data_IF_775484995365
#
_entry.id   IF_775484995365
#
_cell.length_a   1.000
_cell.length_b   1.000
_cell.length_c   1.000
_cell.angle_alpha   90.00
_cell.angle_beta   90.00
_cell.angle_gamma   90.00
#
_symmetry.space_group_name_H-M   'P 1'
#
loop_
_entity.id
_entity.type
_entity.pdbx_description
1 polymer ?
#
# COMPACT_ATOMS: atom_id res chain seq x y z
N UNK A 1 16.79 -2.40 36.89
CA UNK A 1 16.13 -2.88 36.39
C UNK A 1 14.97 -2.67 35.38
N UNK A 2 15.37 -2.75 34.04
CA UNK A 2 14.59 -1.76 33.05
C UNK A 2 12.74 -2.51 33.56
N UNK A 3 11.66 -1.73 33.69
CA UNK A 3 10.85 -2.46 33.49
C UNK A 3 9.94 -2.48 31.79
N UNK A 4 10.63 -3.63 31.42
CA UNK A 4 10.24 -3.65 29.93
C UNK A 4 8.30 -3.92 29.81
N UNK A 5 7.88 -4.43 31.24
CA UNK A 5 6.49 -4.72 31.02
C UNK A 5 5.59 -3.30 31.14
N UNK A 6 6.09 -2.26 31.97
CA UNK A 6 5.36 -1.29 31.67
C UNK A 6 5.49 -0.34 29.89
N UNK A 7 7.46 -0.40 29.71
CA UNK A 7 6.50 0.14 27.88
C UNK A 7 6.20 -0.67 27.60
N UNK A 8 6.06 -2.35 27.29
CA UNK A 8 4.61 -2.83 26.88
C UNK A 8 3.27 -2.61 26.85
N UNK A 9 3.16 -2.16 28.20
CA UNK A 9 1.30 -1.02 28.07
C UNK A 9 1.89 -0.47 27.46
N UNK A 10 2.40 0.66 27.62
CA UNK A 10 2.28 1.91 26.60
C UNK A 10 2.44 1.40 25.28
N UNK A 11 3.05 0.70 24.70
CA UNK A 11 2.91 0.43 23.24
C UNK A 11 1.90 -0.12 22.99
N UNK A 12 1.21 -1.13 23.54
CA UNK A 12 0.20 -1.56 23.64
C UNK A 12 -1.07 -0.40 23.76
N UNK A 13 -1.14 0.02 24.57
CA UNK A 13 -2.08 1.17 24.80
C UNK A 13 -2.04 2.35 23.63
N UNK A 14 -0.96 2.84 22.92
CA UNK A 14 -1.22 3.26 21.39
C UNK A 14 -1.36 2.81 20.31
N UNK A 15 -0.77 1.35 20.21
CA UNK A 15 -1.82 0.35 19.41
C UNK A 15 -3.31 0.96 19.82
N UNK A 16 -4.12 0.60 20.64
CA UNK A 16 -5.38 0.64 20.79
C UNK A 16 -6.03 1.45 20.74
N UNK A 17 -5.04 2.62 21.46
CA UNK A 17 -5.43 4.24 20.76
C UNK A 17 -5.74 4.31 19.37
N UNK A 18 -4.87 4.28 18.54
CA UNK A 18 -4.73 4.11 16.91
C UNK A 18 -5.86 3.56 16.07
N UNK A 19 -5.79 2.30 16.31
CA UNK A 19 -6.91 1.75 16.06
C UNK A 19 -8.23 1.50 16.55
N UNK A 20 -8.76 2.29 17.18
CA UNK A 20 -10.21 2.89 17.73
C UNK A 20 -10.12 3.96 16.90
N UNK A 21 -9.10 5.09 16.12
CA UNK A 21 -9.46 6.21 15.29
C UNK A 21 -9.40 5.72 13.89
N UNK A 22 -9.54 4.75 13.55
CA UNK A 22 -9.75 4.18 12.11
C UNK A 22 -11.03 3.91 11.73
N UNK A 23 -12.13 3.69 12.35
CA UNK A 23 -13.52 3.92 12.48
C UNK A 23 -13.59 5.41 10.77
N UNK A 24 -13.71 6.23 10.91
CA UNK A 24 -13.52 7.01 10.18
C UNK A 24 -13.15 6.81 8.94
N UNK A 25 -11.97 5.77 8.74
CA UNK A 25 -11.77 5.30 7.44
C UNK A 25 -12.13 4.05 6.50
N UNK A 26 -13.20 3.78 7.40
CA UNK A 26 -14.05 2.22 6.84
C UNK A 26 -14.96 2.90 5.12
N UNK A 27 -15.22 4.09 5.70
CA UNK A 27 -16.31 4.46 4.13
C UNK A 27 -14.84 4.01 2.98
N UNK A 28 -13.92 4.97 2.91
CA UNK A 28 -13.07 5.04 2.20
C UNK A 28 -11.90 3.67 1.56
N UNK A 29 -12.26 2.99 3.05
CA UNK A 29 -11.43 1.58 2.86
C UNK A 29 -12.13 0.85 2.01
N UNK A 30 -14.26 0.91 1.97
CA UNK A 30 -14.73 0.56 1.41
C UNK A 30 -14.97 0.72 0.08
N UNK A 31 -14.56 1.59 -0.27
CA UNK A 31 -14.50 1.96 -1.40
C UNK A 31 -13.45 1.48 -2.57
N UNK A 32 -12.43 1.88 -1.97
CA UNK A 32 -11.09 0.92 -2.68
C UNK A 32 -11.07 -0.57 -2.60
N UNK A 33 -11.52 -1.21 -2.08
CA UNK A 33 -11.86 -2.40 -1.71
C UNK A 33 -13.00 -2.90 -3.18
N UNK A 34 -14.01 -1.85 -3.27
CA UNK A 34 -14.68 -1.88 -4.61
C UNK A 34 -13.91 -1.39 -6.06
N UNK A 35 -13.30 -0.66 -5.73
CA UNK A 35 -12.57 -0.27 -7.36
C UNK A 35 -11.48 -1.13 -7.33
N UNK A 36 -10.88 -2.07 -6.41
CA UNK A 36 -9.82 -3.14 -6.20
C UNK A 36 -10.29 -4.65 -7.44
N UNK A 37 -12.16 -4.60 -6.73
CA UNK A 37 -12.65 -5.57 -7.27
C UNK A 37 -13.19 -5.08 -8.75
N UNK A 38 -13.47 -4.24 -9.22
CA UNK A 38 -13.83 -3.48 -10.40
C UNK A 38 -12.53 -3.67 -11.38
N UNK A 39 -11.47 -3.18 -11.30
CA UNK A 39 -10.25 -3.51 -11.65
C UNK A 39 -10.02 -5.09 -12.11
N UNK A 40 -10.00 -5.81 -11.25
CA UNK A 40 -9.50 -7.43 -11.69
C UNK A 40 -10.87 -8.14 -13.08
N UNK A 41 -12.23 -7.54 -12.53
CA UNK A 41 -13.14 -7.43 -13.36
C UNK A 41 -13.16 -7.37 -15.12
N UNK A 42 -12.22 -5.76 -15.20
CA UNK A 42 -12.06 -5.50 -16.27
C UNK A 42 -10.49 -5.81 -16.49
N UNK A 43 -10.21 -7.28 -16.47
CA UNK A 43 -9.21 -7.68 -16.06
C UNK A 43 -8.03 -7.08 -16.44
N UNK A 44 -7.49 -5.96 -15.31
CA UNK A 44 -6.34 -5.28 -14.63
C UNK A 44 -5.93 -5.99 -13.91
N UNK A 45 -4.74 -5.64 -13.45
CA UNK A 45 -3.82 -6.12 -12.00
C UNK A 45 -3.95 -4.91 -11.13
N UNK A 46 -3.58 -5.39 -9.82
CA UNK A 46 -2.89 -4.69 -8.58
C UNK A 46 -0.98 -4.68 -8.67
N UNK A 47 -0.98 -3.39 -8.47
CA UNK A 47 0.74 -2.96 -8.66
C UNK A 47 0.96 -2.38 -7.14
N UNK A 48 1.44 -3.23 -6.22
CA UNK A 48 2.26 -2.64 -5.04
C UNK A 48 3.79 -1.95 -4.69
N UNK A 49 3.73 -0.95 -3.87
CA UNK A 49 5.11 -0.45 -3.76
C UNK A 49 5.09 -0.11 -2.38
N UNK A 50 6.40 -0.17 -1.94
CA UNK A 50 6.86 0.68 -0.46
C UNK A 50 8.07 0.18 -0.40
N UNK A 51 8.84 1.13 1.10
CA UNK A 51 10.13 0.74 1.05
C UNK A 51 10.40 0.26 2.67
N UNK A 52 11.19 -0.64 3.07
CA UNK A 52 11.53 -0.95 4.11
C UNK A 52 10.46 -1.79 4.80
N UNK A 53 9.48 -1.67 5.36
CA UNK A 53 8.34 -2.30 6.18
C UNK A 53 7.56 -2.57 5.17
N UNK A 54 7.22 -1.39 4.73
CA UNK A 54 6.28 -1.06 3.86
C UNK A 54 6.26 -2.10 2.36
N UNK A 55 7.53 -2.07 1.76
CA UNK A 55 7.91 -3.20 1.15
C UNK A 55 7.81 -4.36 1.42
N UNK A 56 7.57 -4.56 2.88
CA UNK A 56 7.35 -6.20 2.82
C UNK A 56 5.80 -6.53 2.79
N UNK A 57 4.90 -5.04 3.27
CA UNK A 57 3.41 -5.34 3.33
C UNK A 57 3.26 -5.47 1.94
N UNK A 58 3.83 -4.54 0.91
CA UNK A 58 3.29 -4.91 -0.73
C UNK A 58 3.19 -6.23 -0.99
N UNK A 59 4.72 -6.70 -0.66
CA UNK A 59 4.70 -8.45 -0.78
C UNK A 59 3.70 -8.88 -0.04
N UNK A 60 3.47 -8.38 0.92
CA UNK A 60 2.12 -9.61 2.09
C UNK A 60 1.02 -9.69 1.08
N UNK A 61 0.45 -8.06 0.81
CA UNK A 61 -0.67 -8.14 0.29
C UNK A 61 -0.68 -8.64 -1.31
N UNK A 62 0.34 -8.39 -2.03
CA UNK A 62 0.27 -9.16 -3.19
C UNK A 62 0.13 -10.79 -3.35
N UNK A 63 0.96 -11.44 -1.93
CA UNK A 63 0.73 -12.76 -1.96
C UNK A 63 -1.01 -13.48 -1.66
N UNK A 64 -1.59 -12.52 -0.89
CA UNK A 64 -3.14 -12.92 -0.14
C UNK A 64 -3.44 -13.06 -1.45
N UNK A 65 -3.70 -11.15 -2.39
CA UNK A 65 -4.15 -11.10 -3.73
C UNK A 65 -4.19 -12.66 -4.55
N UNK A 66 -2.63 -12.88 -5.45
CA UNK A 66 -2.40 -14.19 -5.88
C UNK A 66 -2.56 -15.48 -5.21
N UNK A 67 -2.53 -15.24 -4.02
CA UNK A 67 -2.47 -17.33 -3.43
C UNK A 67 -4.21 -16.94 -3.27
N UNK A 68 -4.45 -16.91 -1.80
CA UNK A 68 -5.55 -16.58 -1.64
C UNK A 68 -5.68 -16.09 -0.15
N UNK A 69 -6.58 -15.21 0.30
CA UNK A 69 -6.73 -14.66 2.08
C UNK A 69 -7.84 -15.79 2.67
N UNK A 70 -8.78 -15.22 2.74
CA UNK A 70 -9.66 -16.32 3.26
C UNK A 70 -10.13 -17.69 2.18
N UNK A 71 -10.90 -17.31 1.06
CA UNK A 71 -11.70 -17.94 0.35
C UNK A 71 -11.01 -19.04 -0.69
N UNK A 72 -11.28 -20.28 -0.91
CA UNK A 72 -10.61 -21.12 -1.71
C UNK A 72 -11.07 -20.04 -3.51
N UNK A 73 -10.15 -19.72 -4.22
CA UNK A 73 -10.54 -18.94 -5.40
C UNK A 73 -9.49 -19.07 -6.30
N UNK A 74 -9.87 -19.05 -7.32
CA UNK A 74 -9.12 -18.62 -8.70
C UNK A 74 -7.83 -17.35 -8.26
N UNK A 75 -6.41 -17.96 -8.04
CA UNK A 75 -5.98 -16.45 -8.25
C UNK A 75 -5.67 -15.33 -9.36
N UNK A 76 -6.20 -14.27 -8.36
CA UNK A 76 -6.35 -12.77 -8.38
C UNK A 76 -4.74 -12.30 -9.59
N UNK A 77 -4.67 -11.62 -10.31
CA UNK A 77 -3.43 -10.49 -10.82
C UNK A 77 -3.23 -9.70 -9.67
N UNK A 78 -1.95 -9.81 -8.89
CA UNK A 78 -1.43 -8.89 -8.43
C UNK A 78 0.01 -8.91 -8.23
N UNK A 79 0.86 -7.38 -8.54
CA UNK A 79 2.67 -7.51 -8.35
C UNK A 79 3.30 -6.77 -6.91
N UNK A 80 3.94 -7.02 -6.68
CA UNK A 80 5.00 -6.32 -5.60
C UNK A 80 6.25 -5.87 -6.27
N UNK A 81 6.60 -4.50 -6.77
CA UNK A 81 7.18 -4.19 -7.22
C UNK A 81 8.54 -4.20 -6.55
N UNK A 82 8.66 -4.62 -5.24
CA UNK A 82 9.86 -4.82 -4.15
C UNK A 82 11.01 -5.77 -4.65
N UNK A 83 10.41 -6.59 -5.62
CA UNK A 83 10.95 -8.15 -5.29
C UNK A 83 12.15 -8.34 -6.40
N UNK A 84 11.75 -8.03 -7.39
CA UNK A 84 13.16 -8.05 -8.61
C UNK A 84 14.31 -7.36 -7.91
N UNK A 85 15.21 -8.15 -7.58
CA UNK A 85 16.54 -7.09 -7.18
C UNK A 85 17.53 -6.56 -8.58
N UNK A 86 17.36 -7.48 -9.94
CA UNK A 86 18.04 -6.71 -11.00
C UNK A 86 17.22 -5.52 -11.45
N UNK A 87 15.92 -5.28 -11.35
CA UNK A 87 15.29 -4.10 -12.05
C UNK A 87 15.92 -2.90 -10.57
N UNK A 88 15.56 -3.70 -9.41
CA UNK A 88 15.54 -2.46 -8.55
C UNK A 88 17.27 -2.13 -8.52
N UNK A 89 18.50 -2.87 -8.63
CA UNK A 89 19.45 -2.58 -8.48
C UNK A 89 19.78 -1.53 -9.66
N UNK A 90 19.70 -2.28 -11.03
CA UNK A 90 19.96 -1.82 -12.40
C UNK A 90 19.21 -0.11 -12.42
N UNK A 91 17.65 0.56 -11.95
CA UNK A 91 17.51 1.12 -12.20
C UNK A 91 17.86 2.25 -10.82
N UNK A 92 18.15 1.71 -9.73
CA UNK A 92 19.03 2.65 -8.90
C UNK A 92 20.16 3.03 -9.37
N UNK A 93 21.06 2.17 -9.82
CA UNK A 93 22.20 2.40 -10.59
C UNK A 93 22.44 3.74 -11.26
N UNK A 94 21.58 3.78 -12.56
CA UNK A 94 21.42 4.22 -13.63
C UNK A 94 20.83 5.52 -13.60
N UNK A 95 19.31 5.34 -12.90
CA UNK A 95 18.77 6.48 -12.92
C UNK A 95 18.48 7.04 -11.50
N UNK A 96 18.94 6.91 -10.19
CA UNK A 96 18.67 7.14 -9.21
C UNK A 96 17.18 6.37 -8.27
N UNK A 97 17.56 6.24 -7.00
CA UNK A 97 16.56 5.17 -6.15
C UNK A 97 15.12 5.71 -6.29
N UNK A 98 15.28 7.05 -6.32
CA UNK A 98 13.62 8.00 -6.96
C UNK A 98 13.04 7.59 -7.59
N UNK A 99 13.13 6.47 -8.78
CA UNK A 99 12.90 6.07 -9.96
C UNK A 99 12.39 4.77 -10.28
N UNK A 100 13.09 3.67 -8.92
CA UNK A 100 12.84 2.33 -9.00
C UNK A 100 11.72 1.82 -9.60
N UNK A 101 10.63 2.19 -8.86
CA UNK A 101 9.19 2.18 -9.13
C UNK A 101 8.62 2.82 -10.16
N UNK A 102 8.91 4.11 -10.32
CA UNK A 102 8.54 4.50 -11.64
C UNK A 102 8.73 4.20 -12.69
N UNK A 103 9.84 3.53 -13.25
CA UNK A 103 10.32 2.79 -14.14
C UNK A 103 9.17 1.33 -14.51
N UNK A 104 9.23 0.75 -13.40
CA UNK A 104 8.34 -0.21 -13.64
C UNK A 104 7.12 -0.09 -14.16
N UNK A 105 6.07 1.09 -13.31
CA UNK A 105 5.05 1.47 -13.56
C UNK A 105 5.30 1.91 -15.38
N UNK A 106 5.41 2.27 -15.48
CA UNK A 106 5.95 2.85 -16.88
C UNK A 106 6.20 1.40 -17.87
N UNK A 107 6.75 0.41 -17.29
CA UNK A 107 6.83 -0.49 -18.38
C UNK A 107 5.68 -1.79 -18.18
N UNK A 108 4.79 -1.47 -16.97
CA UNK A 108 3.90 -3.06 -16.69
C UNK A 108 2.43 -2.26 -16.47
N UNK A 109 2.56 -0.85 -15.98
CA UNK A 109 0.90 -0.33 -15.46
C UNK A 109 0.27 0.02 -16.66
N UNK A 110 -1.28 -0.50 -16.71
CA UNK A 110 -2.10 0.02 -17.78
C UNK A 110 -3.25 0.66 -17.25
N UNK A 111 -4.10 1.38 -18.01
CA UNK A 111 -5.40 2.44 -17.66
C UNK A 111 -6.20 1.22 -16.62
N UNK A 112 -6.64 0.02 -16.77
CA UNK A 112 -7.33 -0.42 -16.26
C UNK A 112 -6.53 -0.66 -14.86
N UNK A 113 -5.34 -0.80 -14.66
CA UNK A 113 -4.73 -0.94 -13.33
C UNK A 113 -5.33 -0.04 -12.52
N UNK A 114 -4.83 -0.53 -11.10
CA UNK A 114 -4.98 -0.20 -9.50
C UNK A 114 -3.50 -0.04 -9.30
N UNK A 115 -3.06 1.07 -8.80
CA UNK A 115 -1.62 1.14 -7.75
C UNK A 115 -2.10 1.39 -6.67
N UNK A 116 -1.24 0.98 -5.78
CA UNK A 116 -0.91 1.13 -4.30
C UNK A 116 0.40 1.34 -3.83
N UNK A 117 0.51 3.14 -3.64
CA UNK A 117 1.53 3.21 -2.89
C UNK A 117 2.02 3.21 -1.31
N UNK A 118 2.72 2.73 -0.94
CA UNK A 118 2.73 2.39 0.76
C UNK A 118 3.69 3.14 1.56
N UNK A 119 3.43 4.20 2.32
CA UNK A 119 4.37 5.48 2.68
C UNK A 119 3.96 6.29 4.11
N UNK A 120 4.66 5.81 5.02
CA UNK A 120 4.09 6.11 6.70
C UNK A 120 4.38 7.67 6.70
N UNK A 121 5.18 8.18 5.72
CA UNK A 121 5.12 9.91 5.47
C UNK A 121 4.45 10.60 4.50
N UNK A 122 3.94 9.91 3.17
CA UNK A 122 3.45 10.40 2.15
C UNK A 122 4.43 10.73 1.73
N UNK A 123 5.54 10.79 1.46
CA UNK A 123 6.87 11.77 1.01
C UNK A 123 8.02 10.91 0.24
N UNK A 124 8.13 9.71 0.38
CA UNK A 124 8.63 9.24 -0.19
C UNK A 124 9.26 9.30 -1.65
N UNK A 125 10.33 9.70 -1.76
CA UNK A 125 10.44 10.16 -3.21
C UNK A 125 10.20 8.98 -4.88
N UNK A 126 11.08 8.14 -4.38
CA UNK A 126 10.24 7.02 -5.25
C UNK A 126 8.97 6.24 -5.41
N UNK A 127 7.88 6.42 -4.63
CA UNK A 127 6.63 6.44 -4.54
C UNK A 127 6.12 7.43 -4.64
N UNK A 128 5.89 8.57 -4.76
CA UNK A 128 5.70 9.65 -5.03
C UNK A 128 5.60 9.44 -6.42
N UNK A 129 7.11 9.30 -7.27
CA UNK A 129 7.53 9.35 -8.48
C UNK A 129 6.56 8.41 -9.58
N UNK A 130 6.91 6.87 -8.95
CA UNK A 130 5.79 6.16 -9.23
C UNK A 130 4.05 6.58 -9.61
N UNK A 131 3.41 6.98 -8.43
CA UNK A 131 2.13 7.53 -8.56
C UNK A 131 1.79 8.61 -9.58
N UNK A 132 3.06 9.48 -9.44
CA UNK A 132 2.64 10.76 -10.67
C UNK A 132 2.52 9.48 -12.27
N UNK A 133 3.62 8.89 -12.01
CA UNK A 133 3.75 7.70 -13.46
C UNK A 133 2.38 7.21 -13.72
N UNK A 134 2.09 6.72 -12.62
CA UNK A 134 0.45 6.03 -12.73
C UNK A 134 -0.84 6.68 -13.04
N UNK A 135 -0.41 7.81 -12.75
CA UNK A 135 -1.80 8.68 -12.88
C UNK A 135 -1.54 9.13 -14.03
N UNK A 136 -0.96 9.31 -14.54
CA UNK A 136 -0.29 9.59 -16.57
C UNK A 136 -0.87 8.57 -17.18
N UNK A 137 -0.76 7.75 -16.72
CA UNK A 137 -0.94 6.55 -17.55
C UNK A 137 -2.52 6.41 -17.70
N UNK A 138 -3.05 6.76 -16.59
CA UNK A 138 -4.53 6.71 -16.38
C UNK A 138 -5.18 5.68 -15.24
N UNK A 139 -3.98 5.08 -14.77
CA UNK A 139 -4.92 4.30 -13.50
C UNK A 139 -4.90 4.49 -12.28
N UNK A 140 -6.05 3.90 -11.82
CA UNK A 140 -6.47 4.28 -10.07
C UNK A 140 -5.02 4.14 -9.35
N UNK A 141 -5.14 5.26 -8.79
CA UNK A 141 -4.12 5.69 -7.92
C UNK A 141 -4.71 5.20 -6.55
N UNK A 142 -3.93 4.74 -5.51
CA UNK A 142 -4.03 4.39 -3.89
C UNK A 142 -3.05 5.28 -3.10
N UNK A 143 -2.73 5.90 -2.15
CA UNK A 143 -1.96 5.89 -0.91
C UNK A 143 -2.20 5.30 0.24
N UNK A 144 -1.35 4.47 0.72
CA UNK A 144 -1.81 4.55 2.16
C UNK A 144 -0.72 4.80 2.87
N UNK A 145 -0.91 5.96 3.62
CA UNK A 145 -0.07 6.81 4.47
C UNK A 145 -0.44 6.77 5.43
N UNK A 146 0.50 7.96 6.23
CA UNK A 146 0.12 8.29 7.50
C UNK A 146 0.47 10.05 8.02
N UNK A 147 0.30 10.55 9.22
CA UNK A 147 0.57 11.98 9.82
C UNK A 147 -0.21 12.67 8.81
N UNK A 148 -0.12 13.68 8.25
CA UNK A 148 -0.55 14.73 7.20
C UNK A 148 -1.27 14.35 5.53
N UNK A 149 -0.88 12.49 5.92
CA UNK A 149 -0.58 12.04 4.43
C UNK A 149 0.21 12.49 3.17
N UNK A 150 1.59 13.81 3.56
CA UNK A 150 2.63 14.08 2.46
C UNK A 150 1.79 14.26 1.35
N UNK A 151 2.84 13.89 0.21
CA UNK A 151 2.66 14.88 -0.85
C UNK A 151 1.26 13.64 -1.92
N UNK A 152 1.42 12.57 -1.19
CA UNK A 152 0.39 11.77 -2.25
C UNK A 152 -0.53 12.02 -1.88
N UNK A 153 -1.42 12.94 -1.09
CA UNK A 153 -2.90 13.24 -0.58
C UNK A 153 -3.04 14.32 -1.71
N UNK A 154 -1.94 15.00 -2.41
CA UNK A 154 -2.64 16.24 -3.57
C UNK A 154 -2.34 15.41 -4.79
N UNK A 155 -1.53 13.88 -4.66
CA UNK A 155 -1.37 13.13 -6.05
C UNK A 155 -2.49 12.08 -6.46
N UNK A 156 -2.69 11.00 -5.54
CA UNK A 156 -3.56 9.88 -5.32
C UNK A 156 -4.73 10.62 -5.78
N UNK A 157 -5.56 9.43 -6.39
CA UNK A 157 -7.45 9.52 -6.32
C UNK A 157 -8.23 9.21 -4.88
N UNK A 158 -7.02 8.07 -4.59
CA UNK A 158 -7.93 7.65 -3.17
C UNK A 158 -6.51 8.37 -2.13
N UNK A 159 -6.45 8.92 -0.47
CA UNK A 159 -5.13 8.23 0.11
C UNK A 159 -5.72 8.18 1.30
N UNK A 160 -5.84 7.14 1.52
CA UNK A 160 -5.69 6.53 3.53
C UNK A 160 -4.89 7.22 4.13
N UNK A 161 -4.92 7.75 4.59
CA UNK A 161 -4.67 8.67 5.78
C UNK A 161 -4.38 8.36 7.33
N UNK A 162 -3.32 7.15 7.99
CA UNK A 162 -3.37 6.57 9.48
C UNK A 162 -3.58 7.86 10.33
N UNK A 163 -4.52 7.47 11.51
CA UNK A 163 -4.70 8.46 12.31
C UNK A 163 -2.93 8.54 13.90
N UNK A 164 -1.86 8.59 12.76
CA UNK A 164 -0.86 8.24 13.55
C UNK A 164 0.56 9.20 13.31
N UNK A 165 1.49 9.55 13.37
CA UNK A 165 2.58 10.40 13.53
C UNK A 165 3.39 9.16 13.95
N UNK A 166 3.67 8.25 14.68
CA UNK A 166 4.66 7.09 14.44
C UNK A 166 4.40 6.23 14.11
N UNK A 167 5.46 5.44 13.21
CA UNK A 167 5.78 4.97 12.52
C UNK A 167 5.46 3.25 12.39
N UNK A 168 5.85 2.69 13.67
CA UNK A 168 5.38 1.40 13.96
C UNK A 168 3.80 1.37 13.96
N UNK A 169 3.30 2.39 14.46
CA UNK A 169 1.58 1.82 14.61
C UNK A 169 0.65 2.47 13.10
N UNK A 170 1.34 3.57 12.39
CA UNK A 170 1.14 3.49 11.17
C UNK A 170 1.24 1.99 9.96
N UNK A 171 1.87 1.63 10.52
CA UNK A 171 2.50 -0.07 9.40
C UNK A 171 1.74 -0.67 10.04
N UNK A 172 1.28 -0.63 11.35
CA UNK A 172 0.48 -1.85 12.12
C UNK A 172 -1.08 -1.82 11.33
N UNK A 173 -1.54 -0.28 11.31
CA UNK A 173 -2.64 0.07 10.94
C UNK A 173 -2.79 -0.17 9.06
N UNK A 174 -1.81 0.35 8.50
CA UNK A 174 -1.75 -0.69 6.58
C UNK A 174 -1.58 -1.83 6.36
N UNK A 175 -1.09 -2.48 7.50
CA UNK A 175 -1.55 -4.19 6.96
C UNK A 175 -2.60 -4.61 7.74
N UNK A 176 -3.46 -3.72 8.55
CA UNK A 176 -4.67 -4.19 9.01
C UNK A 176 -5.58 -3.92 7.41
N UNK A 177 -5.51 -2.70 6.99
CA UNK A 177 -5.97 -2.29 5.72
C UNK A 177 -6.10 -3.05 4.63
N UNK A 178 -4.64 -3.50 4.63
CA UNK A 178 -4.46 -4.22 3.26
C UNK A 178 -5.17 -5.57 3.63
N UNK A 179 -5.23 -6.40 4.72
CA UNK A 179 -6.07 -7.63 5.00
C UNK A 179 -7.52 -7.18 4.45
N UNK A 180 -7.76 -6.17 4.81
CA UNK A 180 -9.79 -5.70 5.14
C UNK A 180 -9.33 -5.62 3.23
N UNK A 181 -8.77 -5.01 2.58
CA UNK A 181 -8.99 -4.83 1.26
C UNK A 181 -9.01 -6.49 0.51
N UNK A 182 -8.07 -6.98 1.20
CA UNK A 182 -7.92 -8.29 0.39
C UNK A 182 -9.55 -9.22 0.66
N UNK A 183 -10.20 -8.96 2.22
CA UNK A 183 -11.46 -9.44 2.18
C UNK A 183 -12.62 -9.13 1.65
N UNK A 184 -12.44 -7.71 1.44
CA UNK A 184 -13.10 -7.10 0.64
C UNK A 184 -13.18 -7.70 -1.27
N UNK A 185 -12.27 -7.71 -1.64
CA UNK A 185 -11.47 -7.96 -2.83
C UNK A 185 -12.71 -9.61 -2.90
N UNK A 186 -12.47 -10.75 -1.87
CA UNK A 186 -12.69 -11.81 -2.15
C UNK A 186 -14.37 -11.86 -2.25
N UNK A 187 -14.45 -11.06 -1.49
CA UNK A 187 -16.52 -11.03 -0.85
C UNK A 187 -17.22 -11.18 -2.29
N UNK A 188 -16.97 -10.92 -3.22
CA UNK A 188 -17.52 -10.93 -4.47
C UNK A 188 -17.56 -12.37 -4.84
#
# INVERSE_FOLDING_TARGET
MNNYIEYLKGEHAAHMAMFNALEPLFPIISDVGILMQACIKKGGKILLMGNGGSAADAQHIAAEIVGRFKKERKGMPAIALTTDTSILTSVGNDYGYDYIFARQIEALCRPEDLVIGITTSGNSANVVSAMQAAKEIGAVTVGLTGGTGGKLTAICDHNLVMPSAVTARIQEAHIFVGHSLCEILESE
#
